data_IF_559485749303
#
_entry.id   IF_559485749303
#
_cell.length_a   1.000
_cell.length_b   1.000
_cell.length_c   1.000
_cell.angle_alpha   90.00
_cell.angle_beta   90.00
_cell.angle_gamma   90.00
#
_symmetry.space_group_name_H-M   'P 1'
#
loop_
_entity.id
_entity.type
_entity.pdbx_description
1 polymer ?
#
# COMPACT_ATOMS: atom_id res chain seq x y z
N UNK A 1 -66.27 -31.42 -87.18
CA UNK A 1 -65.27 -31.56 -87.71
C UNK A 1 -63.81 -31.10 -86.56
N UNK A 2 -62.90 -31.86 -86.36
CA UNK A 2 -62.77 -33.55 -86.70
C UNK A 2 -63.74 -34.25 -85.86
N UNK A 3 -64.08 -35.66 -85.91
CA UNK A 3 -63.28 -36.90 -86.57
C UNK A 3 -62.16 -37.28 -86.26
N UNK A 4 -62.01 -38.88 -86.81
CA UNK A 4 -62.94 -40.30 -86.68
C UNK A 4 -61.67 -41.51 -85.74
N UNK A 5 -62.05 -42.07 -85.45
CA UNK A 5 -62.98 -43.28 -85.80
C UNK A 5 -63.11 -44.67 -84.50
N UNK A 6 -63.77 -45.80 -84.97
CA UNK A 6 -63.69 -47.10 -85.05
C UNK A 6 -65.13 -48.00 -84.33
N UNK A 7 -65.92 -48.04 -85.09
CA UNK A 7 -66.91 -48.78 -85.79
C UNK A 7 -66.62 -50.61 -84.12
N UNK A 8 -67.40 -51.39 -84.03
CA UNK A 8 -68.42 -51.48 -85.80
C UNK A 8 -70.13 -52.01 -85.03
N UNK A 9 -70.43 -52.34 -85.44
CA UNK A 9 -71.97 -53.07 -85.51
C UNK A 9 -72.09 -54.79 -86.06
N UNK A 10 -72.73 -55.61 -85.96
CA UNK A 10 -74.03 -55.67 -85.64
C UNK A 10 -75.12 -56.52 -85.13
N UNK A 11 -76.10 -55.52 -85.11
CA UNK A 11 -77.02 -56.36 -85.23
C UNK A 11 -77.47 -57.53 -85.68
N UNK A 12 -78.11 -58.58 -85.07
CA UNK A 12 -79.69 -59.39 -85.69
C UNK A 12 -79.89 -60.71 -84.36
N UNK A 13 -81.40 -60.12 -84.20
CA UNK A 13 -82.54 -61.04 -84.38
C UNK A 13 -83.71 -60.83 -83.28
N UNK A 14 -84.90 -60.44 -84.02
CA UNK A 14 -86.53 -60.74 -83.54
C UNK A 14 -86.82 -60.22 -82.47
N UNK A 15 -88.16 -59.62 -82.24
CA UNK A 15 -89.54 -59.37 -82.97
C UNK A 15 -90.23 -58.20 -82.58
N UNK A 16 -90.97 -57.45 -82.85
CA UNK A 16 -92.59 -57.57 -84.04
C UNK A 16 -93.31 -58.02 -82.59
N UNK A 17 -93.86 -57.03 -82.09
CA UNK A 17 -94.91 -56.09 -83.05
C UNK A 17 -96.36 -55.89 -81.92
N UNK A 18 -96.25 -54.28 -81.40
CA UNK A 18 -98.35 -53.76 -81.68
C UNK A 18 -98.71 -53.94 -80.22
N UNK A 19 -99.10 -52.62 -79.90
CA UNK A 19 -100.38 -51.87 -80.07
C UNK A 19 -101.01 -52.08 -78.49
N UNK A 20 -101.23 -51.15 -77.77
CA UNK A 20 -102.37 -50.00 -76.57
C UNK A 20 -103.23 -51.43 -76.62
N UNK A 21 -103.39 -51.57 -75.41
CA UNK A 21 -104.82 -51.60 -74.79
C UNK A 21 -105.05 -50.98 -73.69
N UNK A 22 -105.96 -50.28 -73.26
CA UNK A 22 -106.24 -48.93 -72.39
C UNK A 22 -106.96 -49.66 -71.42
N UNK A 23 -106.28 -49.47 -69.67
CA UNK A 23 -106.58 -49.81 -68.42
C UNK A 23 -107.66 -48.72 -67.88
N UNK A 24 -108.43 -49.08 -67.28
CA UNK A 24 -109.30 -48.25 -66.43
C UNK A 24 -108.69 -47.57 -64.80
N UNK A 25 -109.04 -46.36 -64.74
CA UNK A 25 -108.56 -45.99 -63.46
C UNK A 25 -108.86 -46.97 -61.83
N UNK A 26 -110.12 -47.67 -62.10
CA UNK A 26 -109.61 -48.59 -60.72
C UNK A 26 -108.58 -49.75 -60.66
N UNK A 27 -107.66 -49.94 -61.87
CA UNK A 27 -106.91 -50.55 -61.91
C UNK A 27 -105.52 -50.02 -61.67
N UNK A 28 -105.44 -48.58 -61.75
CA UNK A 28 -104.41 -47.66 -61.32
C UNK A 28 -104.13 -48.04 -59.62
N UNK A 29 -105.09 -47.11 -59.57
CA UNK A 29 -105.32 -47.61 -57.76
C UNK A 29 -104.94 -48.43 -56.71
N UNK A 30 -105.33 -49.78 -57.26
CA UNK A 30 -105.26 -51.05 -57.09
C UNK A 30 -103.65 -51.06 -57.41
N UNK A 31 -103.22 -50.54 -58.29
CA UNK A 31 -101.48 -50.76 -58.13
C UNK A 31 -100.33 -49.66 -57.18
N UNK A 32 -100.96 -48.65 -57.58
CA UNK A 32 -100.22 -47.95 -56.54
C UNK A 32 -100.82 -47.64 -55.10
N UNK A 33 -101.55 -48.77 -54.33
CA UNK A 33 -102.06 -48.95 -53.09
C UNK A 33 -100.70 -50.31 -52.73
N UNK A 34 -101.08 -51.23 -53.75
CA UNK A 34 -99.82 -52.22 -53.84
C UNK A 34 -98.40 -52.04 -53.80
N UNK A 35 -98.03 -50.47 -54.30
CA UNK A 35 -96.27 -49.89 -53.96
C UNK A 35 -96.25 -49.62 -52.87
N UNK A 36 -97.07 -49.18 -51.77
CA UNK A 36 -96.36 -49.54 -50.46
C UNK A 36 -96.09 -50.26 -49.76
N UNK A 37 -94.55 -50.92 -49.71
CA UNK A 37 -93.57 -51.39 -48.70
C UNK A 37 -93.93 -51.22 -47.40
N UNK A 38 -94.86 -52.34 -46.20
CA UNK A 38 -94.79 -52.77 -45.35
C UNK A 38 -93.67 -52.68 -44.35
N UNK A 39 -92.63 -52.68 -44.90
CA UNK A 39 -91.47 -52.66 -44.44
C UNK A 39 -90.55 -51.13 -44.75
N UNK A 40 -91.04 -50.00 -43.20
CA UNK A 40 -90.15 -49.03 -43.31
C UNK A 40 -88.67 -49.35 -43.03
N UNK A 41 -87.72 -50.09 -44.57
CA UNK A 41 -86.59 -49.92 -44.42
C UNK A 41 -86.06 -48.80 -43.81
N UNK A 42 -84.85 -48.45 -42.87
CA UNK A 42 -84.27 -47.26 -42.41
C UNK A 42 -83.26 -47.22 -43.18
N UNK A 43 -83.26 -46.22 -44.52
CA UNK A 43 -82.48 -45.88 -45.38
C UNK A 43 -80.97 -44.99 -44.49
N UNK A 44 -80.38 -45.40 -44.41
CA UNK A 44 -79.04 -45.17 -43.48
C UNK A 44 -79.10 -46.07 -41.69
N UNK A 45 -78.64 -47.42 -41.63
CA UNK A 45 -78.36 -47.88 -40.43
C UNK A 45 -77.23 -47.18 -39.82
N UNK A 46 -76.73 -46.51 -40.14
CA UNK A 46 -75.61 -45.89 -39.86
C UNK A 46 -75.50 -44.17 -39.21
N UNK A 47 -75.91 -44.42 -38.10
CA UNK A 47 -76.07 -43.48 -37.01
C UNK A 47 -74.77 -42.47 -36.89
N UNK A 48 -74.81 -41.22 -37.54
CA UNK A 48 -73.18 -40.51 -37.28
C UNK A 48 -73.37 -39.87 -35.97
N UNK A 49 -74.34 -40.21 -34.94
CA UNK A 49 -74.26 -40.07 -33.73
C UNK A 49 -72.83 -40.75 -33.29
N UNK A 50 -72.24 -41.90 -33.25
CA UNK A 50 -71.00 -42.20 -32.61
C UNK A 50 -70.03 -41.52 -33.22
N UNK A 51 -69.62 -41.23 -34.62
CA UNK A 51 -68.64 -40.10 -35.20
C UNK A 51 -68.94 -38.83 -34.44
N UNK A 52 -70.25 -38.18 -34.68
CA UNK A 52 -70.73 -36.99 -33.70
C UNK A 52 -69.73 -36.72 -32.21
N UNK A 53 -70.40 -37.85 -31.57
CA UNK A 53 -70.14 -37.81 -30.35
C UNK A 53 -68.15 -38.04 -29.94
N UNK A 54 -67.62 -39.13 -30.75
CA UNK A 54 -66.30 -39.09 -30.80
C UNK A 54 -65.53 -37.89 -31.18
N UNK A 55 -66.15 -36.74 -31.97
CA UNK A 55 -65.88 -35.45 -32.73
C UNK A 55 -65.74 -34.66 -31.39
N UNK A 56 -67.07 -34.58 -31.14
CA UNK A 56 -67.67 -34.15 -29.93
C UNK A 56 -66.08 -34.33 -28.98
N UNK A 57 -66.40 -35.14 -28.49
CA UNK A 57 -65.22 -36.06 -27.05
C UNK A 57 -63.41 -35.03 -27.44
N UNK A 58 -63.21 -35.60 -29.01
CA UNK A 58 -61.69 -35.19 -29.24
C UNK A 58 -62.34 -33.30 -29.19
N UNK A 59 -63.07 -32.78 -29.70
CA UNK A 59 -62.88 -31.49 -29.50
C UNK A 59 -62.71 -30.76 -28.10
N UNK A 60 -63.72 -31.31 -26.60
CA UNK A 60 -63.24 -30.86 -25.51
C UNK A 60 -61.98 -31.44 -24.82
N UNK A 61 -61.67 -32.57 -25.65
CA UNK A 61 -60.13 -32.91 -25.11
C UNK A 61 -58.93 -32.17 -25.52
N UNK A 62 -59.04 -31.58 -27.51
CA UNK A 62 -57.97 -30.60 -27.60
C UNK A 62 -58.22 -29.13 -26.66
N UNK A 63 -59.46 -28.98 -27.03
CA UNK A 63 -60.17 -27.65 -26.01
C UNK A 63 -59.15 -28.06 -24.55
N UNK A 64 -59.12 -28.68 -23.72
CA UNK A 64 -58.19 -29.29 -22.52
C UNK A 64 -57.38 -29.22 -22.65
N UNK A 65 -56.46 -29.91 -23.54
CA UNK A 65 -55.01 -29.85 -23.56
C UNK A 65 -54.83 -28.18 -24.22
N UNK A 66 -55.32 -27.32 -24.51
CA UNK A 66 -54.74 -26.11 -25.35
C UNK A 66 -54.76 -25.53 -23.78
N UNK A 67 -56.21 -25.22 -23.12
CA UNK A 67 -56.07 -25.07 -21.88
C UNK A 67 -55.34 -24.74 -20.81
N UNK A 68 -54.78 -26.47 -20.68
CA UNK A 68 -53.49 -26.65 -20.12
C UNK A 68 -52.40 -26.07 -20.28
N UNK A 69 -52.08 -26.11 -21.72
CA UNK A 69 -50.53 -25.42 -22.14
C UNK A 69 -50.84 -24.00 -21.61
N UNK A 70 -52.26 -23.28 -21.59
CA UNK A 70 -51.84 -22.07 -21.24
C UNK A 70 -51.70 -21.54 -20.27
N UNK A 71 -52.59 -22.80 -18.70
CA UNK A 71 -52.35 -22.21 -17.49
C UNK A 71 -50.59 -22.46 -17.20
N UNK A 72 -50.28 -24.06 -17.71
CA UNK A 72 -48.61 -23.60 -17.44
C UNK A 72 -47.68 -22.42 -18.01
N UNK A 73 -47.95 -21.72 -19.48
CA UNK A 73 -47.69 -20.59 -19.67
C UNK A 73 -48.17 -19.56 -18.51
N UNK A 74 -49.39 -19.42 -18.10
CA UNK A 74 -49.30 -18.43 -16.96
C UNK A 74 -48.61 -18.79 -15.99
N UNK A 75 -48.42 -20.09 -15.09
CA UNK A 75 -47.50 -20.32 -14.21
C UNK A 75 -45.78 -19.65 -14.64
N UNK A 76 -45.65 -19.93 -15.80
CA UNK A 76 -44.27 -19.38 -16.40
C UNK A 76 -44.24 -17.97 -16.24
N UNK A 77 -45.13 -17.26 -16.72
CA UNK A 77 -45.15 -15.26 -16.54
C UNK A 77 -45.52 -15.30 -15.19
N UNK A 78 -45.78 -15.49 -14.19
CA UNK A 78 -46.24 -15.48 -12.38
C UNK A 78 -44.80 -15.70 -11.89
N UNK A 79 -43.96 -16.65 -12.30
CA UNK A 79 -42.85 -16.90 -11.57
C UNK A 79 -41.66 -15.76 -12.13
N UNK A 80 -41.68 -15.57 -13.48
CA UNK A 80 -40.76 -14.76 -13.97
C UNK A 80 -40.40 -13.33 -13.28
N UNK A 81 -40.89 -12.76 -12.53
CA UNK A 81 -41.10 -11.38 -12.00
C UNK A 81 -40.21 -11.65 -10.95
N UNK A 82 -40.64 -12.77 -9.66
CA UNK A 82 -40.10 -13.09 -8.91
C UNK A 82 -38.02 -13.35 -8.87
N UNK A 83 -38.10 -13.98 -9.83
CA UNK A 83 -37.12 -14.43 -10.18
C UNK A 83 -36.35 -13.44 -10.64
N UNK A 84 -36.49 -12.73 -11.76
CA UNK A 84 -36.16 -11.05 -12.43
C UNK A 84 -35.82 -10.05 -11.04
N UNK A 85 -37.01 -10.02 -9.39
CA UNK A 85 -36.51 -9.13 -8.53
C UNK A 85 -35.50 -9.67 -7.92
N UNK A 86 -34.98 -10.93 -7.56
CA UNK A 86 -34.18 -11.49 -6.57
C UNK A 86 -32.61 -11.54 -7.25
N UNK A 87 -32.69 -11.50 -8.73
CA UNK A 87 -31.43 -11.21 -9.04
C UNK A 87 -31.09 -9.39 -9.06
N UNK A 88 -32.29 -8.35 -9.37
CA UNK A 88 -32.04 -7.03 -9.60
C UNK A 88 -31.69 -6.71 -8.30
N UNK A 89 -32.14 -7.14 -6.89
CA UNK A 89 -31.87 -7.21 -5.99
C UNK A 89 -30.55 -7.38 -5.33
N UNK A 90 -29.84 -8.46 -5.46
CA UNK A 90 -28.74 -8.95 -5.71
C UNK A 90 -27.59 -8.08 -6.35
N UNK A 91 -28.15 -7.85 -7.46
CA UNK A 91 -27.22 -6.89 -8.13
C UNK A 91 -27.02 -5.57 -7.67
N UNK A 92 -27.55 -4.79 -7.19
CA UNK A 92 -27.60 -3.91 -6.69
C UNK A 92 -26.86 -3.80 -5.02
N UNK A 93 -27.37 -4.83 -4.42
CA UNK A 93 -26.55 -4.74 -3.25
C UNK A 93 -25.03 -4.92 -3.35
N UNK A 94 -24.47 -5.66 -4.56
CA UNK A 94 -23.44 -6.14 -4.90
C UNK A 94 -22.54 -4.87 -5.20
N UNK A 95 -23.05 -4.37 -6.14
CA UNK A 95 -23.37 -2.91 -6.74
C UNK A 95 -22.87 -1.48 -5.61
N UNK A 96 -23.06 -2.11 -5.21
CA UNK A 96 -23.20 -0.39 -3.97
C UNK A 96 -21.94 -1.40 -2.97
N UNK A 97 -21.64 -2.64 -2.64
CA UNK A 97 -20.39 -3.22 -1.87
C UNK A 97 -19.65 -2.59 -2.97
N UNK A 98 -19.39 -2.91 -3.93
CA UNK A 98 -18.08 -2.49 -4.77
C UNK A 98 -17.39 -1.15 -4.94
N UNK A 99 -18.79 -0.17 -4.69
CA UNK A 99 -18.52 1.01 -4.68
C UNK A 99 -17.76 1.51 -3.50
N UNK A 100 -18.38 0.65 -2.27
CA UNK A 100 -17.94 1.04 -0.87
C UNK A 100 -16.61 0.91 -0.62
N UNK A 101 -16.08 -0.36 -1.77
CA UNK A 101 -14.47 -1.21 -1.62
C UNK A 101 -13.72 -0.31 -1.76
N UNK A 102 -13.85 0.69 -3.46
CA UNK A 102 -13.83 1.09 -3.93
C UNK A 102 -12.96 2.74 -3.03
N UNK A 103 -14.11 2.83 -2.79
CA UNK A 103 -14.28 4.65 -1.52
C UNK A 103 -13.14 4.29 -0.41
N UNK A 104 -13.02 2.76 0.07
CA UNK A 104 -12.03 2.27 1.11
C UNK A 104 -10.60 2.31 0.26
N UNK A 105 -10.52 1.37 -1.00
CA UNK A 105 -9.10 1.52 -1.92
C UNK A 105 -8.57 2.98 -1.78
N UNK A 106 -9.37 4.06 -2.39
CA UNK A 106 -8.89 5.77 -2.66
C UNK A 106 -8.32 6.51 -1.50
N UNK A 107 -8.54 5.47 -0.27
CA UNK A 107 -7.84 6.21 1.11
C UNK A 107 -6.21 5.78 1.14
N UNK A 108 -5.87 4.96 0.66
CA UNK A 108 -4.18 4.12 0.30
C UNK A 108 -3.80 4.70 -1.23
N UNK A 109 -4.49 5.28 -1.82
CA UNK A 109 -4.05 4.77 -3.37
C UNK A 109 -3.07 6.01 -3.68
N UNK A 110 -2.74 7.16 -2.92
CA UNK A 110 -1.87 8.20 -2.76
C UNK A 110 -0.16 8.11 -2.08
N UNK A 111 0.46 8.31 -2.35
CA UNK A 111 1.68 7.84 -2.01
C UNK A 111 1.91 8.90 -0.36
N UNK A 112 1.31 9.86 -0.29
CA UNK A 112 1.18 11.43 0.35
C UNK A 112 0.63 10.73 1.53
N UNK A 113 -0.83 9.87 1.05
CA UNK A 113 -1.42 9.48 2.63
C UNK A 113 -0.87 8.37 3.53
N UNK A 114 0.01 7.49 2.86
CA UNK A 114 0.82 6.65 3.12
C UNK A 114 1.45 7.10 4.06
N UNK A 115 2.31 7.90 3.66
CA UNK A 115 3.49 8.97 4.94
C UNK A 115 2.67 8.84 6.07
N UNK A 116 1.02 9.39 6.09
CA UNK A 116 0.24 9.42 7.55
C UNK A 116 -0.26 8.01 8.24
N UNK A 117 -0.43 7.01 7.36
CA UNK A 117 -1.31 5.80 7.54
C UNK A 117 -0.82 4.47 8.89
N UNK A 118 -1.11 4.85 9.44
CA UNK A 118 -0.86 3.91 10.81
C UNK A 118 -1.23 1.90 9.88
N UNK A 119 0.39 0.97 11.24
CA UNK A 119 -0.21 -0.25 10.69
C UNK A 119 -1.53 -0.55 11.41
N UNK A 120 -2.10 -0.36 11.96
CA UNK A 120 -3.55 -0.10 12.72
C UNK A 120 -4.33 0.05 11.80
N UNK A 121 -4.55 1.07 11.48
CA UNK A 121 -5.46 1.82 10.05
C UNK A 121 -5.12 0.88 9.52
N UNK A 122 -4.13 0.32 8.45
CA UNK A 122 -4.12 -0.64 7.58
C UNK A 122 -4.93 -1.91 7.94
N UNK A 123 -4.86 -2.71 9.03
CA UNK A 123 -5.84 -3.61 9.72
C UNK A 123 -7.24 -3.73 9.56
N UNK A 124 -7.65 -2.07 10.20
CA UNK A 124 -9.00 -1.91 10.58
C UNK A 124 -9.75 -1.84 8.97
N UNK A 125 -8.69 -0.82 8.10
CA UNK A 125 -9.14 -0.83 6.25
C UNK A 125 -9.77 -2.69 5.91
N UNK A 126 -8.61 -3.09 5.69
CA UNK A 126 -8.76 -4.74 6.13
C UNK A 126 -10.01 -5.43 6.35
N UNK A 127 -10.17 -5.61 7.65
CA UNK A 127 -11.33 -5.88 8.35
C UNK A 127 -12.16 -5.29 7.87
N UNK A 128 -12.60 -3.87 7.29
CA UNK A 128 -13.89 -3.31 7.04
C UNK A 128 -14.04 -3.93 5.89
N UNK A 129 -13.19 -4.10 4.57
CA UNK A 129 -13.37 -5.03 3.25
C UNK A 129 -13.71 -6.30 3.26
N UNK A 130 -13.34 -7.09 4.72
CA UNK A 130 -13.06 -9.09 5.02
C UNK A 130 -14.64 -8.59 5.26
N UNK A 131 -15.23 -7.39 5.80
CA UNK A 131 -16.53 -7.75 6.61
C UNK A 131 -17.49 -7.55 5.28
N UNK A 132 -16.97 -6.76 4.17
CA UNK A 132 -18.02 -6.68 3.03
C UNK A 132 -18.37 -7.99 2.21
N UNK A 133 -17.30 -8.59 2.25
CA UNK A 133 -16.80 -9.84 1.31
C UNK A 133 -17.67 -10.75 2.55
N UNK A 134 -17.74 -11.23 3.48
CA UNK A 134 -18.36 -12.25 4.18
C UNK A 134 -20.51 -11.66 4.09
N UNK A 135 -20.48 -10.43 3.65
CA UNK A 135 -21.84 -9.99 3.66
C UNK A 135 -22.53 -10.27 2.13
N UNK A 136 -21.21 -10.53 1.22
CA UNK A 136 -21.72 -10.63 -0.38
C UNK A 136 -22.00 -12.18 -0.56
N UNK A 137 -21.03 -12.81 0.07
CA UNK A 137 -21.12 -14.56 -0.03
C UNK A 137 -22.36 -14.82 0.98
N UNK A 138 -22.95 -14.10 1.58
CA UNK A 138 -24.41 -14.26 2.60
C UNK A 138 -25.49 -13.77 1.37
N UNK A 139 -25.30 -12.78 0.99
CA UNK A 139 -26.41 -12.48 0.00
C UNK A 139 -26.58 -13.43 -1.11
N UNK A 140 -25.19 -13.58 -1.77
CA UNK A 140 -24.99 -14.93 -2.83
C UNK A 140 -26.32 -16.31 -2.10
N UNK A 141 -25.48 -16.54 -0.94
CA UNK A 141 -26.56 -17.91 -1.02
C UNK A 141 -28.03 -18.17 -0.43
N UNK A 142 -28.58 -16.16 0.08
CA UNK A 142 -29.92 -15.94 0.44
C UNK A 142 -30.58 -15.95 -1.08
N UNK A 143 -29.84 -15.44 -2.38
CA UNK A 143 -30.54 -15.59 -3.42
C UNK A 143 -30.54 -17.12 -4.13
N UNK A 144 -29.89 -17.90 -3.98
CA UNK A 144 -29.51 -19.40 -3.98
C UNK A 144 -30.76 -20.44 -3.68
N UNK A 145 -31.43 -19.90 -1.98
CA UNK A 145 -32.20 -20.52 -1.38
C UNK A 145 -33.15 -19.83 -1.84
N UNK A 146 -33.52 -18.81 -2.13
CA UNK A 146 -34.73 -17.88 -2.44
C UNK A 146 -35.33 -18.27 -3.98
N UNK A 147 -34.16 -18.90 -4.85
CA UNK A 147 -34.21 -19.37 -6.33
C UNK A 147 -34.96 -20.84 -6.61
N UNK A 148 -34.31 -21.64 -5.24
CA UNK A 148 -34.60 -22.87 -5.19
C UNK A 148 -35.87 -23.21 -4.44
N UNK A 149 -36.31 -22.02 -3.44
CA UNK A 149 -37.51 -22.56 -2.94
C UNK A 149 -38.79 -21.74 -3.86
N UNK A 150 -38.21 -21.08 -4.87
CA UNK A 150 -39.32 -20.39 -6.03
C UNK A 150 -39.46 -21.53 -7.41
N UNK A 151 -38.36 -22.12 -7.28
CA UNK A 151 -38.62 -23.67 -7.90
C UNK A 151 -39.45 -24.85 -7.69
N UNK A 152 -39.58 -25.08 -5.95
CA UNK A 152 -40.34 -26.02 -5.70
C UNK A 152 -41.73 -25.83 -5.81
N UNK A 153 -41.68 -24.40 -5.77
CA UNK A 153 -42.95 -23.70 -5.75
C UNK A 153 -43.74 -24.12 -6.81
N UNK A 154 -43.11 -23.55 -8.11
CA UNK A 154 -43.29 -23.66 -9.17
C UNK A 154 -43.74 -25.41 -9.57
N UNK A 155 -42.88 -26.26 -9.15
CA UNK A 155 -43.00 -27.68 -9.26
C UNK A 155 -44.56 -28.36 -8.91
N UNK A 156 -44.58 -27.71 -7.50
CA UNK A 156 -45.96 -28.05 -7.29
C UNK A 156 -46.94 -27.13 -7.43
N UNK A 157 -47.01 -26.56 -7.84
CA UNK A 157 -48.19 -25.44 -9.08
C UNK A 157 -48.28 -26.04 -9.76
N UNK A 158 -47.12 -26.81 -10.72
CA UNK A 158 -47.59 -27.78 -11.85
C UNK A 158 -48.00 -29.30 -11.38
N UNK A 159 -47.56 -29.82 -10.64
CA UNK A 159 -48.30 -30.78 -10.31
C UNK A 159 -49.55 -31.15 -10.03
N UNK A 160 -50.04 -30.27 -9.36
CA UNK A 160 -51.36 -30.30 -9.00
C UNK A 160 -52.32 -29.45 -10.38
N UNK A 161 -51.93 -28.94 -11.09
CA UNK A 161 -52.06 -28.61 -12.57
C UNK A 161 -52.25 -30.01 -12.93
N UNK A 162 -51.16 -31.09 -13.24
CA UNK A 162 -51.39 -31.79 -14.16
C UNK A 162 -52.33 -33.04 -13.17
N UNK A 163 -52.59 -33.02 -11.99
CA UNK A 163 -53.65 -33.78 -11.04
C UNK A 163 -55.12 -33.27 -11.63
N UNK A 164 -55.55 -32.32 -12.02
CA UNK A 164 -56.89 -31.55 -12.00
C UNK A 164 -56.80 -31.67 -13.57
N UNK A 165 -55.83 -31.58 -14.60
CA UNK A 165 -55.89 -31.74 -15.95
C UNK A 165 -56.45 -33.52 -16.14
N UNK A 166 -55.54 -34.18 -15.86
CA UNK A 166 -55.65 -35.89 -15.43
C UNK A 166 -56.98 -36.22 -15.67
N UNK A 167 -58.11 -35.73 -14.41
CA UNK A 167 -59.27 -35.71 -14.17
C UNK A 167 -60.09 -35.40 -15.27
N UNK A 168 -60.06 -34.11 -15.14
CA UNK A 168 -60.88 -33.49 -16.46
C UNK A 168 -60.64 -34.47 -18.08
N UNK A 169 -59.78 -35.13 -18.10
CA UNK A 169 -59.34 -36.00 -19.81
C UNK A 169 -59.58 -37.59 -19.53
N UNK A 170 -60.17 -37.83 -17.92
CA UNK A 170 -60.85 -38.90 -17.87
C UNK A 170 -62.38 -38.65 -17.44
N UNK A 171 -63.10 -38.01 -17.18
CA UNK A 171 -64.33 -37.20 -17.23
C UNK A 171 -64.83 -37.03 -18.55
N UNK A 172 -63.55 -36.56 -19.99
CA UNK A 172 -64.21 -36.30 -20.99
C UNK A 172 -64.12 -37.42 -21.89
N UNK A 173 -63.63 -38.51 -21.43
CA UNK A 173 -63.34 -40.14 -21.89
C UNK A 173 -63.23 -40.21 -23.73
N UNK A 174 -62.67 -39.41 -23.93
CA UNK A 174 -61.71 -39.54 -25.09
C UNK A 174 -61.16 -40.77 -25.51
N UNK A 175 -60.41 -40.67 -24.61
CA UNK A 175 -59.14 -41.69 -24.70
C UNK A 175 -59.59 -42.85 -23.21
N UNK A 176 -58.77 -43.83 -23.48
CA UNK A 176 -59.37 -44.81 -22.31
C UNK A 176 -58.15 -44.00 -21.32
N UNK A 177 -58.42 -44.54 -19.75
CA UNK A 177 -57.75 -43.99 -18.60
C UNK A 177 -56.31 -44.20 -18.81
N UNK A 178 -55.91 -45.31 -19.39
CA UNK A 178 -54.57 -45.82 -19.28
C UNK A 178 -53.62 -45.04 -20.66
N UNK A 179 -54.07 -44.75 -21.60
CA UNK A 179 -53.72 -43.34 -22.32
C UNK A 179 -53.87 -42.13 -22.15
N UNK A 180 -54.78 -41.35 -21.04
CA UNK A 180 -54.56 -40.39 -20.93
C UNK A 180 -53.34 -40.27 -19.42
N UNK A 181 -53.19 -41.14 -18.97
CA UNK A 181 -51.88 -41.33 -17.84
C UNK A 181 -51.01 -41.40 -18.87
N UNK A 182 -50.53 -42.25 -19.75
CA UNK A 182 -49.49 -42.05 -21.03
C UNK A 182 -49.39 -40.78 -21.50
N UNK A 183 -50.35 -40.09 -21.87
CA UNK A 183 -50.54 -38.46 -22.44
C UNK A 183 -49.73 -37.70 -21.19
N UNK A 184 -50.27 -37.98 -19.78
CA UNK A 184 -49.99 -36.69 -18.70
C UNK A 184 -48.52 -37.14 -18.65
N UNK A 185 -47.97 -38.47 -18.40
CA UNK A 185 -46.78 -38.73 -18.22
C UNK A 185 -46.04 -38.61 -19.21
N UNK A 186 -45.91 -38.51 -20.51
CA UNK A 186 -45.19 -37.35 -21.40
C UNK A 186 -45.19 -35.96 -21.31
N UNK A 187 -46.10 -35.58 -20.82
CA UNK A 187 -45.87 -33.91 -20.80
C UNK A 187 -45.33 -33.95 -19.38
N UNK A 188 -45.27 -34.40 -18.67
CA UNK A 188 -45.05 -34.17 -17.26
C UNK A 188 -43.39 -34.64 -16.95
N UNK A 189 -43.08 -36.00 -17.97
CA UNK A 189 -41.88 -35.83 -17.94
C UNK A 189 -40.87 -34.80 -18.92
N UNK A 190 -41.21 -34.12 -19.69
CA UNK A 190 -41.17 -32.90 -20.38
C UNK A 190 -40.63 -31.98 -19.86
N UNK A 191 -41.85 -31.93 -19.07
CA UNK A 191 -41.85 -30.52 -17.51
C UNK A 191 -40.72 -31.06 -16.49
N UNK A 192 -40.22 -31.95 -16.15
CA UNK A 192 -39.44 -32.48 -15.52
C UNK A 192 -38.04 -31.93 -15.90
N UNK A 193 -37.91 -32.52 -17.07
CA UNK A 193 -36.51 -32.19 -17.76
C UNK A 193 -36.46 -30.76 -17.96
N UNK A 194 -37.29 -29.98 -17.87
CA UNK A 194 -37.23 -28.51 -17.88
C UNK A 194 -37.24 -28.15 -16.08
N UNK A 195 -37.61 -28.28 -15.67
CA UNK A 195 -37.37 -27.90 -13.91
C UNK A 195 -35.87 -28.51 -13.97
N UNK A 196 -35.16 -29.83 -14.36
CA UNK A 196 -34.03 -29.98 -13.88
C UNK A 196 -33.12 -29.77 -14.69
N UNK A 197 -33.31 -29.35 -15.98
CA UNK A 197 -32.46 -27.74 -16.40
C UNK A 197 -32.09 -26.30 -15.73
N UNK A 198 -33.19 -26.02 -15.26
CA UNK A 198 -33.47 -25.27 -14.35
C UNK A 198 -32.49 -25.07 -12.84
N UNK A 199 -33.12 -26.35 -12.07
CA UNK A 199 -32.11 -26.75 -11.52
C UNK A 199 -30.65 -26.63 -11.22
N UNK A 200 -30.48 -27.10 -12.55
CA UNK A 200 -29.06 -27.05 -12.86
C UNK A 200 -28.25 -25.57 -13.67
N UNK A 201 -28.98 -24.85 -14.02
CA UNK A 201 -28.59 -23.22 -14.40
C UNK A 201 -28.62 -22.67 -12.72
N UNK A 202 -29.52 -22.78 -11.91
CA UNK A 202 -29.28 -22.27 -10.62
C UNK A 202 -28.00 -22.38 -10.24
N UNK A 203 -28.06 -23.51 -9.52
CA UNK A 203 -26.79 -24.62 -9.10
C UNK A 203 -25.43 -23.98 -9.59
N UNK A 204 -25.28 -23.78 -11.39
CA UNK A 204 -24.25 -23.10 -12.26
C UNK A 204 -24.04 -21.50 -11.79
N UNK A 205 -25.49 -21.35 -11.80
CA UNK A 205 -25.39 -19.42 -11.47
C UNK A 205 -24.50 -18.66 -9.64
N UNK A 206 -25.28 -19.80 -8.53
CA UNK A 206 -24.57 -19.92 -7.58
C UNK A 206 -23.01 -20.12 -7.99
N UNK A 207 -22.37 -21.49 -8.28
CA UNK A 207 -21.08 -21.77 -8.31
C UNK A 207 -20.39 -20.16 -8.90
N UNK A 208 -20.81 -19.86 -10.36
CA UNK A 208 -20.35 -18.93 -11.23
C UNK A 208 -20.25 -17.53 -10.32
N UNK A 209 -21.01 -17.01 -9.25
CA UNK A 209 -20.90 -16.24 -8.69
C UNK A 209 -20.30 -16.16 -7.44
N UNK A 210 -20.42 -17.40 -6.50
CA UNK A 210 -19.22 -17.67 -5.88
C UNK A 210 -17.58 -17.31 -6.01
N UNK A 211 -17.67 -18.55 -7.49
CA UNK A 211 -16.21 -17.86 -7.78
C UNK A 211 -15.62 -16.42 -8.28
N UNK A 212 -16.61 -15.89 -9.08
CA UNK A 212 -16.57 -14.62 -9.35
C UNK A 212 -16.20 -13.31 -7.89
N UNK A 213 -16.79 -13.72 -6.63
CA UNK A 213 -16.88 -12.88 -5.29
C UNK A 213 -15.47 -13.70 -4.94
N UNK A 214 -14.91 -14.82 -5.18
CA UNK A 214 -13.56 -14.79 -4.56
C UNK A 214 -12.41 -14.46 -5.10
N UNK A 215 -12.43 -14.60 -6.63
CA UNK A 215 -11.45 -14.16 -7.33
C UNK A 215 -11.48 -12.56 -7.50
N UNK A 216 -12.47 -12.06 -7.22
CA UNK A 216 -12.62 -10.59 -6.45
C UNK A 216 -12.22 -9.94 -5.67
N UNK A 217 -12.05 -10.86 -4.32
CA UNK A 217 -11.59 -11.32 -3.01
C UNK A 217 -10.31 -11.37 -3.31
N UNK A 218 -9.74 -11.99 -3.57
CA UNK A 218 -8.26 -12.78 -4.14
C UNK A 218 -7.49 -11.53 -4.67
N UNK A 219 -8.23 -10.55 -5.53
CA UNK A 219 -7.49 -9.10 -6.27
C UNK A 219 -7.59 -8.09 -5.22
N UNK A 220 -8.83 -7.92 -4.78
CA UNK A 220 -8.48 -6.90 -3.22
C UNK A 220 -7.89 -7.23 -2.37
N UNK A 221 -6.98 -8.43 -2.08
CA UNK A 221 -6.28 -9.15 -0.98
C UNK A 221 -4.54 -8.57 -1.10
N UNK A 222 -4.21 -9.11 -2.79
CA UNK A 222 -3.41 -9.02 -3.59
C UNK A 222 -3.05 -7.15 -3.43
N UNK A 223 -4.26 -6.53 -4.20
CA UNK A 223 -4.33 -4.96 -3.94
C UNK A 223 -3.81 -4.35 -2.68
N UNK A 224 -4.26 -4.76 -1.60
CA UNK A 224 -3.70 -4.73 -0.31
C UNK A 224 -2.40 -5.00 0.20
N UNK A 225 -1.97 -5.85 -0.29
CA UNK A 225 -0.83 -6.43 0.02
C UNK A 225 0.37 -5.75 -0.63
N UNK A 226 0.08 -5.43 -1.52
CA UNK A 226 0.84 -4.61 -2.59
C UNK A 226 0.74 -3.03 -2.09
N UNK A 227 -0.22 -2.44 -1.29
CA UNK A 227 0.02 -1.23 -0.50
C UNK A 227 0.64 -1.46 0.47
N UNK A 228 0.55 -2.10 1.35
CA UNK A 228 1.15 -2.65 2.39
C UNK A 228 2.94 -2.50 2.33
N UNK A 229 2.98 -2.95 1.43
CA UNK A 229 4.58 -3.19 0.99
C UNK A 229 4.68 -1.83 0.43
N UNK A 230 4.53 -1.40 -0.35
CA UNK A 230 4.51 0.21 -0.72
C UNK A 230 4.96 1.05 0.54
N UNK A 231 3.92 1.17 1.61
CA UNK A 231 3.85 1.52 2.68
C UNK A 231 4.80 1.55 3.79
N UNK A 232 5.56 0.03 3.26
CA UNK A 232 6.63 -0.74 4.65
C UNK A 232 7.87 -0.17 3.66
N UNK A 233 8.09 0.82 2.62
CA UNK A 233 8.84 1.18 1.59
C UNK A 233 9.09 2.07 2.28
N UNK A 234 8.06 3.27 1.56
CA UNK A 234 7.53 4.72 2.35
C UNK A 234 8.04 5.23 3.10
N UNK A 235 7.73 4.46 4.59
CA UNK A 235 8.42 4.39 6.38
C UNK A 235 9.36 4.51 6.45
N UNK A 236 10.21 3.49 5.88
CA UNK A 236 11.47 3.16 5.78
C UNK A 236 12.56 4.37 5.38
N UNK A 237 11.95 5.08 4.31
CA UNK A 237 12.52 6.30 3.14
C UNK A 237 12.23 7.22 3.88
N UNK A 238 10.83 7.48 5.04
CA UNK A 238 10.80 8.43 5.65
C UNK A 238 11.70 8.64 7.00
N UNK A 239 11.89 7.34 7.31
CA UNK A 239 13.03 7.68 8.56
C UNK A 239 14.73 8.13 8.39
N UNK A 240 14.76 7.69 7.01
CA UNK A 240 15.96 7.64 6.12
C UNK A 240 16.37 9.13 6.14
N UNK A 241 15.06 9.91 5.79
CA UNK A 241 15.29 11.17 5.37
C UNK A 241 14.90 11.95 5.90
N UNK A 242 14.29 11.64 7.00
CA UNK A 242 14.37 12.63 8.12
C UNK A 242 15.80 12.70 9.02
N UNK A 243 16.39 11.85 8.87
CA UNK A 243 17.82 10.81 9.61
C UNK A 243 18.73 12.67 9.05
N UNK A 244 19.07 12.16 7.81
CA UNK A 244 19.46 13.01 6.62
C UNK A 244 19.65 14.24 6.90
N UNK A 245 17.87 14.86 7.08
CA UNK A 245 17.71 16.48 6.93
C UNK A 245 18.45 16.56 8.65
N UNK A 246 18.17 15.57 9.68
CA UNK A 246 18.91 15.98 11.28
C UNK A 246 20.29 16.46 10.90
N UNK A 247 20.68 14.79 10.68
CA UNK A 247 22.30 15.22 10.07
C UNK A 247 23.18 16.67 9.29
N UNK A 248 21.90 17.08 8.60
CA UNK A 248 22.60 18.48 7.52
C UNK A 248 22.05 19.55 8.47
N UNK A 249 21.67 19.54 9.71
CA UNK A 249 21.31 20.52 10.33
C UNK A 249 22.47 21.52 11.03
N UNK A 250 22.39 22.79 11.09
CA UNK A 250 23.70 23.49 11.23
C UNK A 250 24.37 23.59 12.71
N UNK A 251 23.17 23.26 13.99
CA UNK A 251 23.28 22.92 14.95
C UNK A 251 24.26 21.77 15.27
N UNK A 252 24.13 20.46 14.18
CA UNK A 252 24.99 19.11 14.24
C UNK A 252 26.02 19.47 13.97
N UNK A 253 26.32 20.31 12.29
CA UNK A 253 27.10 20.56 11.66
C UNK A 253 28.37 21.53 12.23
N UNK A 254 27.80 23.13 12.75
CA UNK A 254 28.69 23.48 13.42
C UNK A 254 27.68 24.03 14.50
N UNK A 255 28.74 23.23 15.91
CA UNK A 255 27.96 23.67 17.10
C UNK A 255 28.00 24.68 17.59
N UNK A 256 26.99 25.36 18.02
CA UNK A 256 27.13 26.75 18.55
C UNK A 256 28.02 26.97 19.97
N UNK A 257 28.06 25.61 20.82
CA UNK A 257 28.76 25.38 22.09
C UNK A 257 30.27 26.00 22.23
N UNK A 258 30.75 25.04 20.88
CA UNK A 258 32.27 24.85 20.40
C UNK A 258 32.69 26.33 19.81
N UNK A 259 31.28 26.84 18.89
CA UNK A 259 32.00 28.34 18.52
C UNK A 259 32.22 29.37 19.63
N UNK A 260 31.21 29.27 20.26
CA UNK A 260 31.45 30.11 21.74
C UNK A 260 32.44 29.61 23.08
N UNK A 261 32.86 28.42 23.04
CA UNK A 261 34.30 27.51 23.45
C UNK A 261 35.18 28.49 23.04
N UNK A 262 35.50 28.76 21.84
CA UNK A 262 36.49 28.75 20.77
C UNK A 262 36.80 30.43 20.63
N UNK A 263 35.80 31.54 20.57
CA UNK A 263 35.67 32.72 20.88
C UNK A 263 36.83 32.34 22.29
N UNK A 264 35.93 32.21 23.39
CA UNK A 264 36.49 32.32 24.89
C UNK A 264 37.67 32.22 24.88
N UNK A 265 38.41 30.76 24.58
CA UNK A 265 39.68 30.65 23.89
C UNK A 265 40.29 31.90 23.68
N UNK A 266 40.06 32.34 22.45
CA UNK A 266 40.86 33.55 21.63
C UNK A 266 40.70 34.48 22.85
N UNK A 267 39.89 35.28 23.43
CA UNK A 267 39.68 36.25 24.12
C UNK A 267 40.86 35.92 25.43
N UNK A 268 40.81 34.93 26.26
CA UNK A 268 41.90 34.19 27.25
C UNK A 268 43.22 34.65 26.50
N UNK A 269 43.53 34.10 25.39
CA UNK A 269 44.63 33.96 24.67
C UNK A 269 45.33 34.78 24.11
N UNK A 270 44.11 36.05 24.05
CA UNK A 270 44.93 37.72 23.55
C UNK A 270 45.38 38.43 25.09
N UNK A 271 44.62 37.87 26.36
CA UNK A 271 44.84 38.44 27.32
C UNK A 271 46.45 38.14 28.17
N UNK A 272 46.62 36.60 27.80
CA UNK A 272 48.10 36.24 28.35
C UNK A 272 49.26 36.29 27.26
N UNK A 273 48.57 36.62 25.91
CA UNK A 273 49.51 36.95 25.17
C UNK A 273 49.88 38.55 25.70
N UNK A 274 48.97 39.23 25.50
CA UNK A 274 49.43 41.01 26.42
C UNK A 274 50.26 40.48 27.21
N UNK A 275 50.24 39.89 28.71
CA UNK A 275 50.90 39.96 29.79
C UNK A 275 52.14 39.50 29.25
N UNK A 276 52.27 38.38 28.68
CA UNK A 276 53.73 38.06 28.06
C UNK A 276 54.30 39.09 27.25
N UNK A 277 53.72 39.87 26.60
CA UNK A 277 54.52 41.34 25.91
C UNK A 277 54.77 42.28 27.23
N UNK A 278 54.01 42.39 27.86
CA UNK A 278 54.57 43.26 29.02
C UNK A 278 55.60 42.71 29.73
N UNK A 279 55.58 41.03 30.17
CA UNK A 279 57.00 40.86 30.48
C UNK A 279 58.15 40.92 29.54
N UNK A 280 58.17 40.49 28.59
CA UNK A 280 58.99 40.75 27.78
C UNK A 280 59.71 42.15 27.39
N UNK A 281 58.84 43.18 27.67
CA UNK A 281 58.84 44.98 27.76
C UNK A 281 59.94 44.87 28.91
N UNK A 282 59.53 44.79 29.93
CA UNK A 282 60.50 44.74 31.16
C UNK A 282 61.94 44.13 31.04
N UNK A 283 62.42 43.38 30.05
CA UNK A 283 63.04 43.06 29.48
C UNK A 283 64.20 43.58 28.88
N UNK A 284 63.32 44.81 28.29
CA UNK A 284 64.30 46.13 27.41
C UNK A 284 64.98 47.70 29.07
N UNK A 285 64.40 47.12 29.95
CA UNK A 285 64.77 48.07 31.29
C UNK A 285 66.12 47.24 32.17
N UNK A 286 65.88 45.76 31.93
CA UNK A 286 67.21 45.10 32.82
C UNK A 286 68.33 44.83 32.07
N UNK A 287 68.89 46.01 31.56
CA UNK A 287 70.42 46.03 30.44
C UNK A 287 71.32 47.08 32.11
N UNK A 288 72.64 46.35 31.59
CA UNK A 288 73.62 46.69 32.30
C UNK A 288 73.67 48.31 32.54
N UNK A 289 74.45 49.18 32.93
CA UNK A 289 74.69 48.71 34.11
C UNK A 289 74.00 48.44 35.63
N UNK A 290 72.36 48.70 35.10
CA UNK A 290 71.69 48.93 36.28
C UNK A 290 71.19 47.76 37.13
N UNK A 291 70.81 46.44 36.01
CA UNK A 291 70.70 44.86 36.88
C UNK A 291 71.61 44.25 36.70
N UNK A 292 71.25 43.04 37.84
CA UNK A 292 71.88 41.93 38.34
C UNK A 292 71.77 40.81 37.73
N UNK A 293 72.13 39.70 37.60
CA UNK A 293 72.01 38.37 37.01
C UNK A 293 70.94 37.98 37.79
N UNK A 294 70.67 38.05 39.10
CA UNK A 294 69.70 37.79 40.10
C UNK A 294 68.24 37.86 39.29
N UNK A 295 68.16 39.44 38.87
CA UNK A 295 66.68 39.68 38.19
C UNK A 295 66.10 39.60 36.59
N UNK A 296 67.38 38.54 36.28
CA UNK A 296 67.17 38.62 34.93
C UNK A 296 67.14 36.88 34.59
N UNK A 297 67.13 36.30 35.91
CA UNK A 297 66.98 34.73 36.38
C UNK A 297 65.63 34.51 36.85
N UNK A 298 65.29 35.91 37.61
CA UNK A 298 63.40 35.83 38.31
C UNK A 298 62.52 35.95 37.27
N UNK A 299 62.87 37.01 35.81
CA UNK A 299 62.19 37.50 34.60
C UNK A 299 61.93 36.17 34.30
N UNK A 300 63.14 35.57 33.70
CA UNK A 300 62.98 33.77 32.99
C UNK A 300 62.16 33.15 33.74
N UNK A 301 62.32 33.14 34.58
CA UNK A 301 61.32 32.26 35.62
C UNK A 301 59.86 32.17 35.85
N UNK A 302 59.55 33.81 35.60
CA UNK A 302 58.30 34.03 35.65
C UNK A 302 57.29 33.78 34.31
N UNK A 303 58.31 34.21 33.22
CA UNK A 303 58.26 33.65 31.85
C UNK A 303 57.98 32.59 31.43
N UNK A 304 58.75 31.72 31.79
CA UNK A 304 58.59 30.34 31.79
C UNK A 304 57.28 29.82 32.90
N UNK A 305 57.17 30.50 33.83
CA UNK A 305 56.16 29.60 34.19
C UNK A 305 54.55 30.89 33.56
N UNK A 306 54.61 31.67 33.11
CA UNK A 306 53.74 32.08 32.06
C UNK A 306 53.21 31.37 31.34
N UNK A 307 54.39 30.63 30.09
CA UNK A 307 54.07 29.50 29.45
C UNK A 307 53.43 28.69 29.64
N UNK A 308 54.23 28.03 30.70
CA UNK A 308 53.57 26.56 31.06
C UNK A 308 52.01 27.09 32.02
N UNK A 309 51.29 28.33 32.07
CA UNK A 309 50.53 28.53 32.50
C UNK A 309 49.48 28.33 31.14
N UNK A 310 49.62 29.38 30.27
CA UNK A 310 49.21 29.32 28.24
C UNK A 310 49.05 27.93 28.35
N UNK A 311 50.40 27.23 28.21
CA UNK A 311 50.02 25.55 27.86
C UNK A 311 48.66 25.01 28.42
N UNK A 312 48.73 25.12 29.81
CA UNK A 312 47.71 24.21 30.58
C UNK A 312 46.44 24.93 30.09
N UNK A 313 45.99 26.25 29.96
CA UNK A 313 45.14 26.71 29.82
C UNK A 313 44.37 26.61 28.19
N UNK A 314 45.68 26.30 27.32
CA UNK A 314 44.76 26.04 25.95
C UNK A 314 44.59 24.27 26.09
N UNK A 315 45.28 23.65 27.12
CA UNK A 315 44.74 21.92 27.00
C UNK A 315 43.06 21.58 27.59
N UNK A 316 43.44 23.11 28.64
CA UNK A 316 41.86 22.71 29.19
C UNK A 316 40.10 23.25 28.07
N UNK A 317 40.82 24.32 27.90
CA UNK A 317 40.29 24.91 26.77
C UNK A 317 39.57 23.89 25.78
N UNK A 318 41.17 22.88 24.79
CA UNK A 318 40.51 22.12 24.10
C UNK A 318 39.92 20.61 24.74
N UNK A 319 39.98 20.48 25.67
CA UNK A 319 39.21 19.38 26.49
C UNK A 319 37.81 19.98 26.74
N UNK A 320 37.63 21.18 26.87
CA UNK A 320 36.00 22.19 26.80
C UNK A 320 35.63 21.01 25.20
N UNK A 321 35.84 21.96 24.56
CA UNK A 321 36.02 21.80 23.21
C UNK A 321 35.54 20.45 22.76
N UNK A 322 36.50 19.40 23.01
CA UNK A 322 36.37 18.30 22.62
C UNK A 322 35.02 17.15 23.16
N UNK A 323 34.38 17.71 24.31
CA UNK A 323 33.38 17.59 25.12
C UNK A 323 32.19 17.83 24.82
N UNK A 324 32.10 18.91 23.90
CA UNK A 324 31.26 19.78 22.92
C UNK A 324 30.89 18.77 22.14
N UNK A 325 31.93 18.55 21.32
CA UNK A 325 31.87 17.37 20.08
C UNK A 325 31.45 16.26 20.16
N UNK A 326 32.10 15.73 21.47
CA UNK A 326 31.11 14.30 22.14
C UNK A 326 29.97 14.70 22.56
N UNK A 327 29.46 15.47 22.92
CA UNK A 327 27.94 15.38 23.18
C UNK A 327 27.09 15.31 21.99
N UNK A 328 27.86 16.25 20.77
CA UNK A 328 26.90 16.40 19.65
C UNK A 328 27.20 14.58 18.70
N UNK A 329 28.02 13.98 18.60
CA UNK A 329 28.03 12.56 18.63
C UNK A 329 27.21 11.82 19.57
N UNK A 330 27.03 11.86 20.75
CA UNK A 330 25.87 11.25 21.15
C UNK A 330 24.89 11.61 21.31
N UNK A 331 24.44 12.63 21.20
CA UNK A 331 23.06 13.15 20.16
C UNK A 331 22.54 12.75 19.17
N UNK A 332 23.84 12.55 18.56
CA UNK A 332 23.32 11.72 16.81
C UNK A 332 23.29 10.37 17.08
N UNK A 333 23.89 9.44 17.97
CA UNK A 333 23.88 8.12 17.90
C UNK A 333 22.52 7.80 18.64
N UNK A 334 22.20 8.90 20.00
CA UNK A 334 20.73 8.32 20.41
C UNK A 334 19.45 8.58 19.35
N UNK A 335 19.78 9.65 18.18
CA UNK A 335 19.11 10.15 17.36
C UNK A 335 18.68 8.48 16.32
N UNK A 336 20.00 7.76 16.12
CA UNK A 336 19.77 6.96 15.61
C UNK A 336 19.36 5.47 16.10
N UNK A 337 19.42 5.62 17.54
CA UNK A 337 18.20 4.59 17.90
C UNK A 337 16.83 5.12 18.49
N UNK A 338 16.17 6.32 18.07
CA UNK A 338 15.30 6.55 18.26
C UNK A 338 14.33 6.16 16.87
N UNK A 339 15.30 6.49 15.76
CA UNK A 339 15.13 5.96 14.08
C UNK A 339 14.58 4.70 14.18
N UNK A 340 15.52 3.51 15.09
CA UNK A 340 15.63 2.44 14.86
C UNK A 340 14.21 2.19 16.10
N UNK A 341 14.00 3.15 17.06
CA UNK A 341 12.88 2.53 18.01
C UNK A 341 11.42 2.96 17.09
N UNK A 342 11.77 3.66 15.85
CA UNK A 342 10.48 4.47 15.26
C UNK A 342 10.00 2.96 14.20
N UNK A 343 11.02 2.73 13.70
CA UNK A 343 10.91 1.19 12.82
C UNK A 343 10.19 0.18 13.29
N UNK A 344 10.97 -0.15 14.45
CA UNK A 344 9.94 -0.97 15.71
C UNK A 344 8.84 -0.87 15.86
N UNK A 345 7.91 0.61 16.36
CA UNK A 345 7.19 0.51 17.24
C UNK A 345 5.87 0.46 15.87
N UNK A 346 6.15 1.17 14.83
CA UNK A 346 5.37 1.12 13.86
C UNK A 346 5.31 -0.72 13.12
N UNK A 347 5.95 -1.30 13.66
CA UNK A 347 5.92 -2.49 13.05
C UNK A 347 6.60 -2.82 11.91
N UNK A 348 7.29 -1.42 10.97
CA UNK A 348 7.41 -1.87 9.66
C UNK A 348 8.54 -2.86 9.25
N UNK A 349 9.30 -3.24 10.48
CA UNK A 349 10.48 -3.74 10.18
C UNK A 349 10.87 -4.92 11.61
N UNK A 350 11.11 -6.00 11.18
CA UNK A 350 11.89 -7.05 11.98
C UNK A 350 13.19 -6.75 12.67
N UNK A 351 13.96 -6.75 14.23
CA UNK A 351 15.10 -5.83 14.09
C UNK A 351 15.90 -5.89 13.52
N UNK A 352 16.20 -7.24 13.04
CA UNK A 352 17.83 -7.37 11.66
C UNK A 352 17.31 -6.55 10.65
N UNK A 353 15.90 -6.25 10.48
CA UNK A 353 16.09 -5.31 9.19
C UNK A 353 15.97 -4.16 9.82
N UNK A 354 15.51 -3.88 10.88
CA UNK A 354 15.71 -2.51 11.16
C UNK A 354 17.66 -2.17 11.28
N UNK A 355 18.63 -2.73 11.72
CA UNK A 355 19.67 -2.82 11.76
C UNK A 355 20.27 -2.48 10.30
N UNK A 356 19.81 -3.61 9.22
CA UNK A 356 20.09 -3.55 7.64
C UNK A 356 19.81 -1.96 7.29
N UNK A 357 18.62 -1.81 7.67
CA UNK A 357 18.21 0.12 7.29
C UNK A 357 19.30 1.12 7.64
N UNK A 358 19.08 0.93 9.03
CA UNK A 358 19.62 2.13 9.93
C UNK A 358 21.35 2.08 9.77
N UNK A 359 22.38 0.61 10.45
CA UNK A 359 23.53 0.91 10.73
C UNK A 359 24.07 1.32 9.51
N UNK A 360 24.16 0.53 8.14
CA UNK A 360 25.63 1.30 7.59
C UNK A 360 25.69 2.32 6.98
N UNK A 361 24.09 2.79 6.61
CA UNK A 361 24.17 4.78 6.26
C UNK A 361 24.53 5.48 7.50
N UNK A 362 23.40 5.27 8.61
CA UNK A 362 23.40 5.86 9.50
C UNK A 362 24.91 6.18 10.62
N UNK A 363 25.09 5.10 10.60
CA UNK A 363 27.04 4.78 11.49
C UNK A 363 27.89 5.65 10.36
N UNK A 364 28.18 5.70 8.83
CA UNK A 364 28.94 6.23 8.31
C UNK A 364 28.67 7.81 8.05
N UNK A 365 27.55 8.36 8.22
CA UNK A 365 27.07 9.88 8.28
C UNK A 365 27.39 10.29 9.97
N UNK A 366 27.67 9.67 11.07
CA UNK A 366 28.02 9.96 12.21
C UNK A 366 29.53 9.77 12.57
N UNK A 367 30.15 8.85 11.76
CA UNK A 367 31.29 8.32 11.80
C UNK A 367 32.03 9.85 10.99
N UNK A 368 31.50 9.84 9.40
CA UNK A 368 32.17 11.07 8.74
C UNK A 368 32.30 12.53 9.50
N UNK A 369 31.20 12.95 10.90
CA UNK A 369 31.11 14.15 11.48
C UNK A 369 31.84 13.91 12.39
N UNK A 370 32.33 12.78 13.15
CA UNK A 370 32.81 12.33 14.08
C UNK A 370 34.82 12.80 13.92
N UNK A 371 34.67 12.06 12.59
CA UNK A 371 36.26 12.19 11.87
C UNK A 371 36.28 13.52 11.72
N UNK A 372 36.02 14.06 11.53
CA UNK A 372 35.81 15.86 11.03
C UNK A 372 36.02 16.23 12.15
N UNK A 373 35.51 16.30 13.54
CA UNK A 373 35.49 16.77 14.64
C UNK A 373 37.23 16.56 15.27
N UNK A 374 37.42 15.29 15.10
CA UNK A 374 38.51 14.78 15.74
C UNK A 374 39.60 15.68 14.61
N UNK A 375 40.03 15.83 13.42
CA UNK A 375 41.05 16.09 12.36
C UNK A 375 40.99 18.01 13.09
N UNK A 376 40.00 18.50 13.39
CA UNK A 376 39.71 19.76 13.85
C UNK A 376 40.51 19.90 15.14
N UNK A 377 40.14 18.83 16.31
CA UNK A 377 41.10 19.41 17.12
C UNK A 377 42.69 18.69 17.41
N UNK A 378 42.93 17.88 16.19
CA UNK A 378 44.18 16.99 16.15
C UNK A 378 45.26 18.05 15.38
N UNK A 379 44.48 19.41 14.59
CA UNK A 379 45.48 19.87 13.96
C UNK A 379 45.61 21.46 14.84
N UNK A 380 44.35 21.65 15.87
CA UNK A 380 44.60 22.44 17.15
C UNK A 380 45.46 22.35 17.68
N UNK A 381 45.75 20.97 18.64
CA UNK A 381 46.43 20.09 19.74
C UNK A 381 48.16 20.04 18.43
N UNK A 382 48.06 19.55 17.48
CA UNK A 382 49.64 20.08 16.81
C UNK A 382 50.01 21.54 16.99
N UNK A 383 48.97 22.28 16.38
CA UNK A 383 49.48 24.27 16.33
C UNK A 383 49.84 24.60 17.47
N UNK A 384 49.02 24.23 18.72
CA UNK A 384 49.87 24.53 20.37
C UNK A 384 50.85 23.58 20.68
N UNK A 385 51.09 22.43 19.92
CA UNK A 385 52.48 21.88 20.45
C UNK A 385 53.53 22.60 20.00
N UNK A 386 53.59 22.80 18.71
CA UNK A 386 54.35 23.59 18.15
C UNK A 386 54.79 25.01 18.19
N UNK A 387 53.92 25.47 18.59
CA UNK A 387 53.86 27.03 18.89
C UNK A 387 54.40 26.92 20.88
N UNK A 388 54.42 25.67 21.00
CA UNK A 388 55.04 25.52 22.60
C UNK A 388 56.29 25.53 22.26
N UNK A 389 56.46 24.73 21.52
CA UNK A 389 58.13 24.42 21.37
C UNK A 389 59.21 25.42 20.61
N UNK A 390 58.59 25.99 20.07
CA UNK A 390 59.21 27.58 19.40
C UNK A 390 59.33 28.38 20.79
N UNK A 391 58.02 28.96 21.39
CA UNK A 391 58.14 30.04 22.32
C UNK A 391 59.18 29.00 23.42
N UNK A 392 59.76 27.72 23.97
CA UNK A 392 60.50 27.67 25.31
C UNK A 392 61.79 27.27 24.22
N UNK A 393 62.42 27.37 22.91
CA UNK A 393 63.35 27.23 22.63
C UNK A 393 63.77 29.32 21.86
N UNK A 394 62.90 29.85 21.66
CA UNK A 394 62.87 31.72 21.27
C UNK A 394 63.22 32.18 23.13
N UNK A 395 62.32 31.62 24.05
CA UNK A 395 62.61 32.17 25.69
C UNK A 395 64.00 31.61 26.23
N UNK A 396 64.96 30.29 26.01
CA UNK A 396 65.89 29.88 26.32
C UNK A 396 66.93 30.69 25.49
N UNK A 397 66.85 31.34 24.13
CA UNK A 397 68.13 31.95 23.40
C UNK A 397 67.90 33.15 23.65
N UNK A 398 66.87 33.80 23.70
CA UNK A 398 66.80 34.92 24.17
C UNK A 398 67.38 35.25 25.82
N UNK A 399 67.47 34.19 27.07
CA UNK A 399 67.62 33.87 28.46
C UNK A 399 69.35 33.83 27.99
N UNK A 400 69.36 33.29 27.29
CA UNK A 400 71.15 32.73 26.92
C UNK A 400 71.92 34.12 26.38
N UNK A 401 71.51 35.06 25.77
CA UNK A 401 71.68 35.82 25.04
C UNK A 401 71.94 37.48 26.15
N UNK A 402 70.87 37.69 26.87
CA UNK A 402 71.12 38.36 28.37
C UNK A 402 71.99 37.99 29.45
N UNK A 403 72.19 36.97 29.38
CA UNK A 403 73.04 36.15 30.28
C UNK A 403 74.67 36.79 29.89
N UNK A 404 74.76 36.09 28.48
CA UNK A 404 76.52 36.40 27.91
C UNK A 404 76.39 38.10 28.22
N UNK A 405 75.30 39.02 27.51
CA UNK A 405 75.95 40.13 27.77
C UNK A 405 76.09 40.69 29.44
N UNK A 406 75.56 39.91 30.89
CA UNK A 406 75.90 40.60 31.63
C UNK A 406 77.19 40.48 31.91
N UNK A 407 77.70 38.94 32.06
CA UNK A 407 78.80 37.95 31.76
C UNK A 407 80.16 39.21 30.84
N UNK A 408 79.84 39.82 29.68
CA UNK A 408 80.60 40.42 29.48
C UNK A 408 80.85 42.21 30.18
N UNK A 409 79.48 42.70 30.41
CA UNK A 409 79.54 44.05 30.99
C UNK A 409 80.44 43.73 32.48
N UNK A 410 79.95 42.31 33.34
CA UNK A 410 80.83 42.40 34.67
C UNK A 410 82.49 42.51 34.51
N UNK A 411 82.94 41.48 33.54
CA UNK A 411 83.96 41.57 32.55
C UNK A 411 84.77 42.78 32.79
N UNK A 412 84.04 43.99 31.71
CA UNK A 412 84.46 44.96 31.09
C UNK A 412 84.19 45.85 32.47
N UNK A 413 83.74 45.83 33.35
CA UNK A 413 83.61 46.98 34.29
C UNK A 413 84.63 46.10 35.50
N UNK A 414 85.03 45.20 35.61
CA UNK A 414 86.25 44.73 36.53
C UNK A 414 87.31 45.34 35.97
N UNK A 415 87.71 45.41 34.58
CA UNK A 415 88.60 45.55 33.88
C UNK A 415 89.05 47.41 33.64
N UNK A 416 87.99 47.93 33.81
CA UNK A 416 88.38 49.82 33.86
C UNK A 416 88.28 49.74 35.25
N UNK A 417 87.91 49.18 36.29
CA UNK A 417 87.68 48.99 37.91
C UNK A 417 89.05 49.09 38.04
N UNK A 418 89.85 47.96 37.76
CA UNK A 418 91.63 47.59 37.41
C UNK A 418 92.52 49.13 36.71
N UNK A 419 91.83 49.55 36.03
CA UNK A 419 92.85 50.74 34.91
C UNK A 419 92.37 51.94 35.63
N UNK A 420 91.44 51.92 35.74
CA UNK A 420 91.25 53.40 37.10
C UNK A 420 92.08 52.83 38.11
N UNK A 421 92.23 52.26 39.21
CA UNK A 421 92.74 51.94 40.21
C UNK A 421 94.43 51.96 40.05
N UNK A 422 94.65 51.13 38.95
CA UNK A 422 96.21 52.03 38.37
C UNK A 422 96.51 53.16 38.14
N UNK A 423 95.54 54.27 37.25
CA UNK A 423 95.42 55.45 36.97
C UNK A 423 95.45 56.38 38.44
N UNK A 424 94.35 56.32 39.32
CA UNK A 424 94.97 56.71 40.80
C UNK A 424 96.19 56.57 41.46
N UNK A 425 96.64 54.74 40.97
CA UNK A 425 98.28 55.15 41.66
C UNK A 425 98.88 55.61 40.87
N UNK A 426 98.83 56.09 39.85
CA UNK A 426 100.12 56.64 38.99
C UNK A 426 99.63 58.18 39.49
N UNK A 427 98.56 58.48 39.71
CA UNK A 427 98.21 60.04 39.97
C UNK A 427 98.80 60.37 41.24
N UNK A 428 98.62 59.48 42.06
CA UNK A 428 98.90 59.85 43.77
C UNK A 428 100.52 60.03 43.49
N UNK A 429 101.17 59.16 42.38
CA UNK A 429 102.62 59.31 42.37
C UNK A 429 102.80 60.27 41.82
N UNK A 430 102.16 60.85 40.74
CA UNK A 430 102.62 62.10 40.06
C UNK A 430 102.55 62.91 40.97
N UNK A 431 101.24 63.04 42.25
CA UNK A 431 101.15 64.48 43.20
C UNK A 431 102.42 64.49 44.25
N UNK A 432 102.78 63.01 44.43
CA UNK A 432 103.76 63.12 45.62
C UNK A 432 105.15 63.58 44.51
N UNK A 433 105.27 63.39 43.79
CA UNK A 433 106.51 64.04 43.21
C UNK A 433 106.60 65.49 42.57
N UNK A 434 105.23 65.59 42.73
CA UNK A 434 105.20 67.77 42.57
C UNK A 434 104.86 68.13 43.80
N UNK A 435 104.67 67.08 44.87
CA UNK A 435 104.83 67.86 46.27
C UNK A 435 106.15 68.00 46.77
N UNK A 436 106.93 67.07 46.33
CA UNK A 436 108.44 66.62 46.88
C UNK A 436 109.31 67.73 46.23
N UNK A 437 108.85 68.12 44.75
CA UNK A 437 109.36 69.26 44.01
C UNK A 437 109.20 70.55 44.52
N UNK A 438 108.21 70.99 44.87
CA UNK A 438 107.46 72.07 45.55
C UNK A 438 107.96 72.04 47.15
N UNK A 439 108.77 71.53 47.72
CA UNK A 439 109.39 71.64 49.10
C UNK A 439 111.18 71.77 48.89
N UNK A 440 111.16 72.45 48.24
CA UNK A 440 112.87 73.35 47.34
C UNK A 440 113.10 74.85 47.75
#
# INVERSE_FOLDING_TARGET
MPNDDFTENPVLYREITFRKAQESEDMIEAREVRGLSDFIIPEKTNSNIIERLSERRRGRHNEAVAVLQQELACIGREMEPFILESGKLLLTKLSESDRAIEFLFKKIESDTDLETFSIKSFGELWDAISQKSVSRRQWIKEMDETLKKLEVARAEKIKELLKKYTKIMEDISYFSPSDVHRFIHTEAMMINQALLANQRAIAKLFVNLMEADLKRELSQWLKWQERQKDWTIIQKDYVVRSFREFMARKEVQEPTAVKRDMENMIKDQISLSRRRMELLQVLCDLLPPTHSKAEINEWYESLVALNKYIDTHNVQHMMIIRIQYERVCQECLANVQLCKNKLLSLKVCTEKEAEKVVNPDFFKMVGRLQNRFEQELEQMDRGFEDLAKHIEQDCKDLYKYFQQAIVLWDDHQLKLSQQENELQVKLKECRRKHENLNQV
#
